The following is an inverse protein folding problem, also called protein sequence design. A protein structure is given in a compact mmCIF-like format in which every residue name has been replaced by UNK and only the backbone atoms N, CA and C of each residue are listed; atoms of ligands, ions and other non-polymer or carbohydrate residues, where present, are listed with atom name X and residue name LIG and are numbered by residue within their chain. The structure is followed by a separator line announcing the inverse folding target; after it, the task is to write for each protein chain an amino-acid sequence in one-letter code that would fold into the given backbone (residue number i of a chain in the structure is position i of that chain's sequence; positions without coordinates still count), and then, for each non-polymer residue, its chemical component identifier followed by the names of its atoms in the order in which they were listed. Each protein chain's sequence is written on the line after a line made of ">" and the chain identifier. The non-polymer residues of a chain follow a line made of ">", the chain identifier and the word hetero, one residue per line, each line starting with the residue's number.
data_IF_711771450181
#
_entry.id   IF_711771450181
#
_cell.length_a   1.000
_cell.length_b   1.000
_cell.length_c   1.000
_cell.angle_alpha   90.00
_cell.angle_beta   90.00
_cell.angle_gamma   90.00
#
_symmetry.space_group_name_H-M   'P 1'
#
loop_
_entity.id
_entity.type
_entity.pdbx_description
1 polymer ?
#
# COMPACT_ATOMS: atom_id res chain seq x y z
N UNK A 1 11.16 12.86 8.74
CA UNK A 1 10.75 11.86 8.37
C UNK A 1 9.74 11.85 7.02
N UNK A 2 10.08 10.91 5.82
CA UNK A 2 8.97 10.50 4.62
C UNK A 2 8.69 9.53 5.07
N UNK A 3 7.28 9.44 5.22
CA UNK A 3 6.41 8.22 5.11
C UNK A 3 6.52 7.87 3.22
N UNK A 4 7.00 7.08 2.47
CA UNK A 4 6.75 6.28 1.36
C UNK A 4 5.22 5.86 1.54
N UNK A 5 4.56 6.58 0.48
CA UNK A 5 3.11 5.86 0.52
C UNK A 5 3.41 4.95 -0.99
N UNK A 6 2.83 4.51 -0.80
CA UNK A 6 2.41 3.02 -2.00
C UNK A 6 1.01 3.34 -2.56
N UNK A 7 0.63 3.37 -3.36
CA UNK A 7 -0.41 3.57 -4.21
C UNK A 7 -1.04 1.27 -4.78
N UNK A 8 -1.89 1.71 -4.36
CA UNK A 8 -2.35 0.01 -4.45
C UNK A 8 -2.67 0.40 -6.01
N UNK A 9 -2.23 -0.90 -6.93
CA UNK A 9 -2.80 -0.96 -8.45
C UNK A 9 -4.34 -1.38 -8.63
N UNK A 10 -5.40 -2.00 -7.82
CA UNK A 10 -6.70 -2.54 -7.52
C UNK A 10 -6.89 -1.46 -7.52
N UNK A 11 -7.54 -0.85 -6.48
CA UNK A 11 -8.33 0.03 -5.78
C UNK A 11 -7.11 1.47 -5.16
N UNK A 12 -6.39 1.56 -6.26
CA UNK A 12 -5.59 3.30 -6.11
C UNK A 12 -5.30 3.75 -4.65
N UNK A 13 -5.55 3.31 -4.05
CA UNK A 13 -5.97 3.64 -2.37
C UNK A 13 -3.87 3.76 -1.53
N UNK A 14 -4.21 4.97 -1.30
CA UNK A 14 -2.52 5.04 -0.93
C UNK A 14 -2.57 4.24 0.57
N UNK A 15 -1.39 3.94 0.54
CA UNK A 15 -0.96 3.04 2.15
C UNK A 15 0.64 3.29 2.38
N UNK A 16 0.80 3.01 3.80
CA UNK A 16 2.27 3.16 3.84
C UNK A 16 2.74 1.66 3.65
N UNK A 17 4.18 2.54 2.51
CA UNK A 17 4.96 1.01 2.33
C UNK A 17 6.17 0.50 3.90
N UNK A 18 6.22 0.80 4.67
CA UNK A 18 6.93 0.46 5.91
C UNK A 18 6.22 -0.18 6.40
N UNK A 19 4.87 0.02 6.54
CA UNK A 19 4.24 -0.92 7.90
C UNK A 19 3.11 -2.13 6.92
N UNK A 20 3.31 -1.72 5.81
CA UNK A 20 2.21 -2.84 4.70
C UNK A 20 2.91 -4.46 4.52
N UNK A 21 2.38 -5.49 4.94
CA UNK A 21 2.71 -6.52 4.37
C UNK A 21 2.51 -7.03 3.17
N UNK A 22 1.08 -6.18 2.55
CA UNK A 22 0.23 -6.87 1.28
C UNK A 22 1.43 -6.11 -0.23
N UNK A 23 2.40 -5.48 0.19
CA UNK A 23 3.42 -4.59 -0.93
C UNK A 23 2.80 -5.73 -1.94
N UNK A 24 2.72 -4.80 -3.67
CA UNK A 24 2.29 -3.69 -3.42
C UNK A 24 0.85 -2.90 -3.57
N UNK A 25 0.23 -3.55 -2.94
CA UNK A 25 -1.38 -4.04 -2.71
C UNK A 25 -1.54 -3.15 -1.40
N UNK A 26 -2.88 -2.12 -1.01
CA UNK A 26 -2.93 -1.97 0.14
C UNK A 26 -3.42 -2.54 1.40
N UNK A 27 -4.15 -3.64 1.18
CA UNK A 27 -4.64 -4.74 2.00
C UNK A 27 -4.69 -6.43 1.29
N UNK A 28 -5.05 -7.03 2.51
CA UNK A 28 -5.04 -8.43 1.59
C UNK A 28 -6.48 -8.60 0.83
N UNK A 29 -7.68 -7.76 0.71
CA UNK A 29 -8.67 -7.45 0.07
C UNK A 29 -8.35 -7.46 -1.41
N UNK A 30 -7.17 -6.82 -1.58
CA UNK A 30 -6.67 -6.20 -2.70
C UNK A 30 -5.37 -7.14 -3.35
N UNK A 31 -4.70 -7.69 -2.52
CA UNK A 31 -3.75 -8.65 -2.88
C UNK A 31 -4.37 -9.84 -3.34
#
# INVERSE_FOLDING_TARGET
>A
MKEQKLKCPICKKASTWSENPFRPFCSDRCR
#
